data_IF_541194682152
#
_entry.id   IF_541194682152
#
_cell.length_a   1.000
_cell.length_b   1.000
_cell.length_c   1.000
_cell.angle_alpha   90.00
_cell.angle_beta   90.00
_cell.angle_gamma   90.00
#
_symmetry.space_group_name_H-M   'P 1'
#
loop_
_entity.id
_entity.type
_entity.pdbx_description
1 polymer ?
#
# COMPACT_ATOMS: atom_id res chain seq x y z
N UNK A 1 15.36 6.70 17.06
CA UNK A 1 14.23 6.33 16.57
C UNK A 1 14.16 7.43 15.60
N UNK A 2 13.77 6.96 14.45
CA UNK A 2 13.12 8.12 13.63
C UNK A 2 12.04 8.68 13.23
N UNK A 3 11.75 10.14 13.82
CA UNK A 3 10.67 10.76 14.72
C UNK A 3 10.10 11.34 13.21
N UNK A 4 9.62 10.41 12.58
CA UNK A 4 8.64 11.19 11.33
C UNK A 4 7.69 11.32 12.06
N UNK A 5 6.65 10.18 12.87
CA UNK A 5 5.28 10.37 13.08
C UNK A 5 5.52 11.24 14.23
N UNK A 6 5.59 12.60 14.22
CA UNK A 6 5.18 13.74 15.65
C UNK A 6 4.76 14.93 14.66
N UNK A 7 4.00 15.08 15.44
CA UNK A 7 2.97 16.81 15.78
C UNK A 7 3.77 17.14 14.90
N UNK A 8 3.57 18.55 13.76
CA UNK A 8 3.96 19.41 12.95
C UNK A 8 4.53 18.86 11.75
N UNK A 9 4.48 17.79 11.76
CA UNK A 9 5.35 16.96 10.72
C UNK A 9 4.03 16.91 9.50
N UNK A 10 4.81 16.26 8.58
CA UNK A 10 3.48 16.49 7.23
C UNK A 10 3.41 14.94 6.78
N UNK A 11 1.84 14.45 6.34
CA UNK A 11 1.97 12.84 5.66
C UNK A 11 1.04 13.37 4.69
N UNK A 12 1.44 12.50 3.56
CA UNK A 12 0.50 12.58 2.50
C UNK A 12 0.36 11.18 2.07
N UNK A 13 -1.44 10.90 1.84
CA UNK A 13 -1.70 9.80 1.20
C UNK A 13 -2.85 9.82 0.13
N UNK A 14 -2.18 9.16 -0.82
CA UNK A 14 -2.78 8.94 -2.15
C UNK A 14 -3.89 8.12 -1.85
N UNK A 15 -5.02 8.17 -2.26
CA UNK A 15 -6.33 7.30 -2.56
C UNK A 15 -7.02 7.15 -0.74
N UNK A 16 -6.53 8.82 -0.36
CA UNK A 16 -6.70 9.00 0.66
C UNK A 16 -8.48 8.99 1.43
N UNK A 17 -9.17 9.23 0.35
CA UNK A 17 -10.72 9.09 0.94
C UNK A 17 -11.95 8.09 1.16
N UNK A 18 -10.79 7.07 1.57
CA UNK A 18 -11.42 6.28 1.62
C UNK A 18 -10.46 4.62 1.90
N UNK A 19 -10.85 3.61 2.76
CA UNK A 19 -10.35 2.66 3.07
C UNK A 19 -8.89 2.86 4.38
N UNK A 20 -7.80 2.04 3.57
CA UNK A 20 -6.87 1.77 4.07
C UNK A 20 -5.96 3.44 4.14
N UNK A 21 -6.47 4.26 2.83
CA UNK A 21 -5.64 5.78 3.31
C UNK A 21 -6.34 6.62 3.93
N UNK A 22 -7.83 6.77 4.17
CA UNK A 22 -8.53 7.24 5.17
C UNK A 22 -8.18 6.87 6.43
N UNK A 23 -8.06 5.90 6.91
CA UNK A 23 -7.54 5.35 8.40
C UNK A 23 -6.36 5.47 8.51
N UNK A 24 -5.04 5.62 7.70
CA UNK A 24 -4.09 6.47 7.74
C UNK A 24 -3.71 7.66 8.21
N UNK A 25 -5.08 8.36 7.28
CA UNK A 25 -4.69 9.90 7.90
C UNK A 25 -5.54 10.20 8.90
N UNK A 26 -6.51 9.25 9.22
CA UNK A 26 -7.19 9.68 11.19
C UNK A 26 -6.23 9.55 11.76
N UNK A 27 -5.03 8.33 11.90
CA UNK A 27 -4.29 8.13 12.64
C UNK A 27 -3.07 9.33 12.34
N UNK A 28 -2.63 9.70 11.70
CA UNK A 28 -1.90 11.02 11.47
C UNK A 28 -2.26 11.66 11.34
N UNK A 29 -3.37 12.27 11.97
CA UNK A 29 -4.34 14.09 12.37
C UNK A 29 -4.20 13.21 13.60
N UNK A 30 -4.07 12.23 14.29
CA UNK A 30 -4.52 11.92 15.93
C UNK A 30 -3.16 12.04 16.12
N UNK A 31 -1.60 12.07 15.68
CA UNK A 31 -0.75 12.61 16.38
C UNK A 31 -0.35 13.87 16.05
N UNK A 32 -1.27 14.75 15.65
CA UNK A 32 -0.84 15.89 15.21
C UNK A 32 -0.02 16.34 14.44
N UNK A 33 -0.47 15.60 13.00
CA UNK A 33 0.77 15.73 12.05
C UNK A 33 -0.15 16.89 11.11
N UNK A 34 0.12 17.46 10.09
CA UNK A 34 -0.67 17.78 8.93
C UNK A 34 -0.87 16.68 7.74
N UNK A 35 -2.08 16.62 7.39
CA UNK A 35 -2.61 15.92 6.61
C UNK A 35 -2.38 16.60 5.16
N UNK A 36 -1.64 15.73 4.24
CA UNK A 36 -2.92 15.99 2.69
C UNK A 36 -3.24 14.55 2.40
N UNK A 37 -4.48 14.78 1.14
CA UNK A 37 -5.16 13.59 0.88
C UNK A 37 -5.25 13.81 -0.78
N UNK A 38 -4.80 12.78 -1.65
CA UNK A 38 -5.32 13.15 -2.44
C UNK A 38 -6.50 11.97 -3.19
N UNK A 39 -7.64 12.16 -3.28
CA UNK A 39 -8.14 11.23 -4.00
C UNK A 39 -8.88 11.42 -5.42
N UNK A 40 -9.25 10.94 -6.29
CA UNK A 40 -10.62 11.20 -7.78
C UNK A 40 -11.68 11.28 -7.63
N UNK A 41 -12.28 10.96 -6.23
CA UNK A 41 -13.88 11.17 -5.51
C UNK A 41 -13.75 12.10 -5.10
N UNK A 42 -14.48 13.09 -5.59
CA UNK A 42 -14.44 14.78 -5.32
C UNK A 42 -15.45 14.63 -3.77
N UNK A 43 -16.67 13.57 -3.69
CA UNK A 43 -17.24 13.91 -2.72
C UNK A 43 -16.57 12.85 -1.65
N UNK A 44 -15.82 12.09 -1.71
CA UNK A 44 -15.96 11.03 -0.74
C UNK A 44 -14.61 11.74 0.09
N UNK A 45 -13.84 12.95 -0.98
CA UNK A 45 -12.62 13.42 -0.63
C UNK A 45 -12.87 15.12 0.33
N UNK A 46 -14.45 15.27 -0.29
CA UNK A 46 -14.87 16.66 0.88
C UNK A 46 -15.01 15.97 2.03
N UNK A 47 -15.82 14.79 1.87
CA UNK A 47 -16.14 14.38 3.56
C UNK A 47 -15.36 13.91 4.30
N UNK A 48 -14.20 13.13 3.94
CA UNK A 48 -12.77 12.82 4.40
C UNK A 48 -12.05 14.52 4.58
N UNK A 49 -12.46 15.37 4.33
CA UNK A 49 -11.25 16.50 4.68
C UNK A 49 -12.38 17.29 5.87
N UNK A 50 -13.25 17.15 5.85
CA UNK A 50 -14.38 18.11 7.00
C UNK A 50 -13.85 16.82 8.32
N UNK A 51 -14.19 15.79 7.72
CA UNK A 51 -13.49 14.88 9.22
C UNK A 51 -12.17 15.27 9.82
N UNK A 52 -11.52 14.94 8.77
CA UNK A 52 -9.87 14.83 9.42
C UNK A 52 -9.24 16.13 9.41
N UNK A 53 -10.58 17.44 8.85
CA UNK A 53 -10.02 19.33 9.87
C UNK A 53 -10.98 18.88 11.57
N UNK A 54 -11.77 18.24 11.43
CA UNK A 54 -12.44 18.14 12.68
C UNK A 54 -11.82 17.22 13.57
N UNK A 55 -10.61 16.18 13.40
CA UNK A 55 -9.93 15.48 14.02
C UNK A 55 -8.42 16.14 14.73
N UNK A 56 -8.14 16.94 13.50
CA UNK A 56 -6.78 17.81 13.65
C UNK A 56 -7.20 18.78 14.60
N UNK A 57 -8.60 19.43 14.83
CA UNK A 57 -8.87 20.22 15.25
C UNK A 57 -8.47 21.65 15.16
N UNK A 58 -8.09 21.35 13.59
CA UNK A 58 -7.73 23.13 12.52
C UNK A 58 -7.33 22.51 10.78
N UNK A 59 -8.47 23.17 10.81
CA UNK A 59 -8.64 22.73 8.82
C UNK A 59 -7.45 23.20 8.43
N UNK A 60 -6.68 24.12 9.11
CA UNK A 60 -5.27 25.00 7.96
C UNK A 60 -4.59 23.68 8.32
N UNK A 61 -4.56 22.79 8.82
CA UNK A 61 -3.92 21.55 8.82
C UNK A 61 -3.96 20.34 8.23
N UNK A 62 -5.28 20.48 7.17
CA UNK A 62 -5.97 19.58 6.33
C UNK A 62 -5.67 20.08 4.57
N UNK A 63 -4.94 19.19 4.08
CA UNK A 63 -5.25 19.85 2.49
C UNK A 63 -5.88 18.91 1.58
N UNK A 64 -6.70 18.93 0.84
CA UNK A 64 -7.59 18.21 0.27
C UNK A 64 -7.29 18.46 -1.30
N UNK A 65 -7.14 17.68 -2.19
CA UNK A 65 -6.47 17.69 -3.36
C UNK A 65 -7.49 16.75 -4.65
N UNK A 66 -8.12 16.80 -5.26
CA UNK A 66 -8.62 15.79 -6.53
C UNK A 66 -7.42 15.73 -7.48
N UNK A 67 -7.27 14.31 -7.72
CA UNK A 67 -6.35 13.83 -8.08
C UNK A 67 -6.09 12.80 -8.64
N UNK A 68 -6.04 12.82 -10.32
CA UNK A 68 -6.41 11.09 -10.61
C UNK A 68 -4.72 10.68 -10.64
N UNK A 69 -4.14 9.55 -9.94
CA UNK A 69 -2.77 9.10 -9.45
C UNK A 69 -2.43 8.47 -11.05
N UNK A 70 -2.88 8.56 -11.92
CA UNK A 70 -2.41 7.88 -13.63
C UNK A 70 -2.51 8.92 -14.18
N UNK A 71 -2.24 10.31 -13.94
CA UNK A 71 -1.95 11.33 -14.59
C UNK A 71 -0.83 11.64 -13.59
N UNK A 72 0.46 12.14 -14.14
CA UNK A 72 2.01 12.33 -13.61
C UNK A 72 1.87 13.80 -13.49
N UNK A 73 0.98 14.38 -13.91
CA UNK A 73 0.95 15.68 -14.21
C UNK A 73 0.21 16.42 -12.84
N UNK A 74 -1.16 15.97 -12.67
CA UNK A 74 -2.15 16.13 -11.63
C UNK A 74 -0.67 15.30 -10.26
N UNK A 75 -0.38 14.66 -9.59
CA UNK A 75 0.49 14.03 -9.08
C UNK A 75 1.70 15.07 -8.61
N UNK A 76 2.18 15.58 -9.98
CA UNK A 76 3.30 16.34 -9.72
C UNK A 76 2.38 18.14 -8.97
N UNK A 77 1.22 18.50 -9.56
CA UNK A 77 0.46 19.57 -9.06
C UNK A 77 0.04 19.31 -7.70
N UNK A 78 -0.24 18.19 -7.23
CA UNK A 78 -0.61 18.23 -6.03
C UNK A 78 0.76 18.26 -5.17
N UNK A 79 2.35 17.37 -5.56
CA UNK A 79 3.09 17.18 -4.84
C UNK A 79 3.30 19.19 -4.25
N UNK A 80 3.42 19.84 -5.76
CA UNK A 80 3.63 21.01 -5.41
C UNK A 80 2.80 21.67 -4.37
N UNK A 81 1.62 21.62 -4.31
CA UNK A 81 0.52 22.07 -3.48
C UNK A 81 0.69 21.95 -1.95
N UNK A 82 1.34 20.75 -1.69
CA UNK A 82 1.50 20.18 -0.35
C UNK A 82 2.80 21.16 0.14
N UNK A 83 4.03 20.81 -0.68
CA UNK A 83 5.10 21.85 -0.63
C UNK A 83 4.72 23.24 -0.19
N UNK A 84 4.02 24.10 -0.87
CA UNK A 84 3.70 25.28 -1.20
C UNK A 84 2.83 25.55 0.47
N UNK A 85 1.72 24.74 0.75
CA UNK A 85 1.26 24.24 2.00
C UNK A 85 1.74 24.28 3.08
N UNK A 86 2.33 23.31 3.14
CA UNK A 86 3.53 22.54 4.56
C UNK A 86 4.82 22.91 4.67
N UNK A 87 5.41 23.17 3.48
CA UNK A 87 6.74 23.07 4.04
C UNK A 87 7.46 21.57 3.35
N UNK A 88 7.02 21.02 3.99
CA UNK A 88 7.57 19.76 4.61
C UNK A 88 6.97 18.68 4.32
N UNK A 89 7.68 17.55 3.44
CA UNK A 89 6.78 16.04 4.16
C UNK A 89 7.65 15.19 4.70
N UNK A 90 7.64 14.01 6.01
CA UNK A 90 7.95 13.13 6.48
C UNK A 90 7.15 11.78 6.19
N UNK A 91 5.70 11.65 5.58
CA UNK A 91 5.29 10.87 5.60
C UNK A 91 4.47 10.43 4.04
N UNK A 92 4.97 10.09 3.01
CA UNK A 92 4.58 9.62 2.10
C UNK A 92 4.03 8.18 1.85
N UNK A 93 2.84 8.01 1.92
CA UNK A 93 2.11 6.53 1.74
C UNK A 93 0.89 6.85 0.62
N UNK A 94 1.93 5.85 -0.97
CA UNK A 94 1.50 5.22 -1.79
C UNK A 94 0.35 4.47 -2.15
N UNK A 95 -1.04 4.69 -1.81
CA UNK A 95 -2.04 3.81 -1.50
C UNK A 95 -3.30 3.43 -2.80
N UNK A 96 -3.30 4.54 -3.20
CA UNK A 96 -4.40 4.78 -4.37
C UNK A 96 -4.05 3.53 -5.15
N UNK A 97 -5.19 2.66 -5.02
CA UNK A 97 -5.44 1.30 -6.01
C UNK A 97 -6.80 0.68 -6.24
N UNK A 98 -6.85 -0.29 -6.96
CA UNK A 98 -8.22 -0.57 -7.57
C UNK A 98 -7.99 -2.20 -8.11
N UNK A 99 -8.99 -2.77 -7.69
CA UNK A 99 -9.25 -4.43 -8.21
C UNK A 99 -10.40 -4.71 -8.80
N UNK A 100 -10.15 -5.03 -9.89
CA UNK A 100 -11.50 -5.26 -10.71
C UNK A 100 -11.27 -6.46 -11.44
N UNK A 101 -12.44 -8.21 -11.20
CA UNK A 101 -12.01 -8.89 -12.03
C UNK A 101 -11.59 -8.94 -13.69
N UNK A 102 -10.74 -9.48 -13.97
CA UNK A 102 -10.13 -9.32 -15.44
C UNK A 102 -10.62 -10.58 -16.25
N UNK A 103 -10.93 -10.82 -17.44
CA UNK A 103 -10.76 -12.24 -18.33
C UNK A 103 -9.53 -13.30 -18.39
N UNK A 104 -9.20 -14.26 -19.39
CA UNK A 104 -8.38 -14.52 -19.37
C UNK A 104 -6.58 -13.57 -19.61
N UNK A 105 -5.82 -14.33 -19.46
CA UNK A 105 -4.66 -13.26 -19.24
C UNK A 105 -3.75 -12.90 -21.11
N UNK A 106 -4.74 -13.71 -22.54
CA UNK A 106 -4.44 -13.38 -23.39
C UNK A 106 -5.88 -12.67 -24.35
N UNK A 107 -6.88 -12.12 -23.50
CA UNK A 107 -7.57 -11.17 -23.72
C UNK A 107 -7.22 -9.58 -23.95
N UNK A 108 -7.96 -9.24 -24.82
CA UNK A 108 -7.82 -7.53 -24.77
C UNK A 108 -8.51 -6.84 -23.71
N UNK A 109 -7.76 -6.08 -22.58
CA UNK A 109 -7.74 -5.95 -21.11
C UNK A 109 -7.86 -4.62 -21.06
N UNK A 110 -8.72 -3.61 -21.30
CA UNK A 110 -8.42 -2.28 -20.73
C UNK A 110 -8.68 -2.42 -19.43
N UNK A 111 -8.64 -3.57 -18.68
CA UNK A 111 -8.72 -3.92 -16.90
C UNK A 111 -7.82 -3.28 -16.59
N UNK A 112 -6.68 -4.20 -17.37
CA UNK A 112 -5.01 -4.56 -16.97
C UNK A 112 -4.39 -3.27 -17.29
N UNK A 113 -4.58 -2.53 -17.94
CA UNK A 113 -4.01 -1.07 -18.44
C UNK A 113 -4.38 -0.23 -17.62
N UNK A 114 -5.81 0.01 -16.60
CA UNK A 114 -6.44 1.03 -15.91
C UNK A 114 -5.92 0.41 -14.30
N UNK A 115 -5.55 -1.09 -14.31
CA UNK A 115 -5.24 -1.39 -13.23
C UNK A 115 -3.29 -1.37 -12.81
N UNK A 116 -2.98 -1.24 -13.83
CA UNK A 116 -1.13 -0.73 -13.89
C UNK A 116 -1.39 0.08 -13.72
N UNK A 117 -1.80 1.27 -14.79
CA UNK A 117 -1.69 2.53 -14.99
C UNK A 117 -2.29 3.08 -12.77
N UNK A 118 -3.35 2.40 -12.13
CA UNK A 118 -3.47 3.00 -10.68
C UNK A 118 -2.44 2.56 -9.89
N UNK A 119 -1.93 1.22 -9.58
CA UNK A 119 -2.00 0.42 -8.45
C UNK A 119 0.20 0.46 -8.64
N UNK A 120 0.14 0.73 -9.87
CA UNK A 120 1.66 0.42 -10.10
C UNK A 120 2.45 2.07 -10.66
N UNK A 121 1.93 1.96 -11.85
CA UNK A 121 2.54 3.80 -11.68
C UNK A 121 1.83 4.81 -11.23
N UNK A 122 0.78 4.83 -10.35
CA UNK A 122 0.43 6.28 -9.31
C UNK A 122 1.48 5.97 -8.12
N UNK A 123 1.67 4.87 -7.65
CA UNK A 123 3.12 4.56 -6.86
C UNK A 123 4.50 5.06 -7.42
N UNK A 124 4.72 4.99 -8.55
CA UNK A 124 5.83 5.72 -9.39
C UNK A 124 5.69 6.85 -9.25
N UNK A 125 5.18 7.38 -9.83
CA UNK A 125 4.63 9.02 -9.92
C UNK A 125 4.78 9.83 -8.87
N UNK A 126 3.86 9.22 -7.67
CA UNK A 126 4.16 9.56 -5.85
C UNK A 126 5.59 9.58 -5.74
N UNK A 127 6.42 8.34 -6.10
CA UNK A 127 7.61 8.54 -6.05
C UNK A 127 8.70 9.49 -6.19
N UNK A 128 7.96 9.29 -7.67
CA UNK A 128 9.56 10.84 -8.60
C UNK A 128 9.05 11.81 -7.90
N UNK A 129 7.66 12.40 -7.63
CA UNK A 129 7.23 13.75 -6.97
C UNK A 129 7.89 14.02 -6.09
N UNK A 130 7.95 13.31 -5.18
CA UNK A 130 7.97 13.64 -3.75
C UNK A 130 9.34 12.94 -3.25
N UNK A 131 10.18 12.02 -3.45
CA UNK A 131 11.73 11.73 -2.85
C UNK A 131 11.95 12.79 -2.91
N UNK A 132 12.84 13.22 -4.50
CA UNK A 132 13.24 14.44 -4.91
C UNK A 132 13.40 15.24 -3.56
N UNK A 133 11.92 15.89 -3.57
CA UNK A 133 11.97 17.01 -2.53
C UNK A 133 12.18 16.82 -1.28
N UNK A 134 11.71 15.80 -0.71
CA UNK A 134 11.90 14.90 0.59
C UNK A 134 13.51 14.48 0.93
N UNK A 135 14.01 14.32 -0.04
CA UNK A 135 15.76 13.94 -0.36
C UNK A 135 16.22 15.22 0.33
N UNK A 136 15.69 16.70 -0.34
CA UNK A 136 16.26 17.94 -0.29
C UNK A 136 16.10 18.42 1.48
N UNK A 137 15.33 18.55 1.98
CA UNK A 137 15.01 18.55 3.12
C UNK A 137 16.11 17.90 4.09
N UNK A 138 16.39 16.43 3.71
CA UNK A 138 17.62 16.17 5.13
C UNK A 138 16.65 15.77 6.25
N UNK A 139 15.64 15.51 6.56
CA UNK A 139 14.82 15.12 7.59
C UNK A 139 14.19 13.67 7.35
N UNK A 140 14.22 12.91 9.05
CA UNK A 140 13.59 11.78 9.18
C UNK A 140 12.38 11.89 8.07
N UNK A 141 12.44 10.65 7.09
CA UNK A 141 10.81 10.39 6.69
C UNK A 141 10.84 9.08 6.09
N UNK A 142 10.03 8.80 5.30
CA UNK A 142 8.73 7.14 5.45
C UNK A 142 8.13 7.34 3.68
N UNK A 143 8.63 6.57 3.02
CA UNK A 143 7.77 6.40 2.14
C UNK A 143 6.90 4.65 2.24
N UNK A 144 5.89 4.47 2.44
CA UNK A 144 5.01 3.78 2.18
C UNK A 144 4.30 3.13 0.75
N UNK A 145 4.22 2.07 0.22
CA UNK A 145 3.66 1.94 -0.88
C UNK A 145 2.74 0.47 -0.43
N UNK A 146 1.90 0.83 -0.70
CA UNK A 146 0.60 -0.18 -0.58
C UNK A 146 0.28 -1.32 -1.60
N UNK A 147 1.30 -2.17 -1.07
CA UNK A 147 1.38 -3.62 -1.96
C UNK A 147 -0.14 -4.81 -1.50
N UNK A 148 0.36 -6.13 -1.81
CA UNK A 148 -0.66 -6.79 -1.33
C UNK A 148 -0.21 -8.48 -1.14
N UNK A 149 -0.86 -9.22 -0.06
CA UNK A 149 -0.39 -10.60 -0.29
C UNK A 149 -0.62 -11.32 -2.10
N UNK A 150 -1.48 -10.81 -2.44
CA UNK A 150 -1.31 -11.25 -4.14
C UNK A 150 -0.35 -10.74 -4.71
N UNK A 151 0.31 -9.97 -4.42
CA UNK A 151 1.86 -9.56 -5.30
C UNK A 151 2.73 -10.50 -4.77
N UNK A 152 2.92 -11.15 -4.06
CA UNK A 152 3.85 -12.41 -3.17
C UNK A 152 3.40 -13.74 -3.63
N UNK A 153 1.70 -14.23 -3.29
CA UNK A 153 1.20 -15.45 -3.26
C UNK A 153 1.03 -15.99 -4.89
N UNK A 154 0.34 -14.90 -5.59
CA UNK A 154 -0.65 -14.82 -6.87
C UNK A 154 -1.24 -15.67 -7.26
N UNK A 155 -2.41 -15.65 -6.51
CA UNK A 155 -3.28 -16.37 -6.60
C UNK A 155 -4.22 -16.85 -7.91
N UNK A 156 -4.62 -17.63 -8.62
CA UNK A 156 -5.54 -17.35 -9.93
C UNK A 156 -6.34 -16.60 -9.71
N UNK A 157 -7.31 -16.22 -10.85
CA UNK A 157 -8.45 -15.49 -10.81
C UNK A 157 -7.88 -14.01 -11.29
N UNK A 158 -7.01 -13.16 -11.10
CA UNK A 158 -6.78 -11.45 -11.34
C UNK A 158 -5.40 -11.55 -11.34
N UNK A 159 -5.53 -12.04 -12.90
CA UNK A 159 -3.76 -11.65 -13.18
C UNK A 159 -3.30 -10.13 -13.05
N UNK A 160 -4.24 -9.42 -13.47
CA UNK A 160 -3.97 -7.83 -13.57
C UNK A 160 -3.73 -7.01 -12.14
N UNK A 161 -4.72 -7.64 -11.37
CA UNK A 161 -3.87 -6.93 -9.65
C UNK A 161 -2.77 -8.00 -9.46
N UNK A 162 -2.22 -8.96 -9.70
CA UNK A 162 -1.40 -9.53 -9.20
C UNK A 162 -0.21 -9.61 -9.95
N UNK A 163 -0.20 -8.96 -11.18
CA UNK A 163 0.60 -8.27 -12.10
C UNK A 163 1.61 -6.63 -11.38
N UNK A 164 0.42 -6.28 -11.25
CA UNK A 164 0.33 -4.85 -10.72
C UNK A 164 1.44 -4.68 -9.18
N UNK A 165 1.03 -5.63 -7.96
CA UNK A 165 1.30 -5.73 -6.89
C UNK A 165 2.80 -6.35 -6.74
N UNK A 166 3.26 -7.27 -7.94
CA UNK A 166 4.41 -8.05 -8.14
C UNK A 166 5.67 -6.63 -8.35
N UNK A 167 4.92 -5.83 -9.05
CA UNK A 167 5.66 -4.73 -9.81
C UNK A 167 6.07 -3.79 -8.33
N UNK A 168 4.92 -3.49 -7.63
CA UNK A 168 4.72 -2.89 -6.40
C UNK A 168 5.95 -3.16 -5.55
N UNK A 169 5.93 -4.79 -4.98
CA UNK A 169 7.03 -5.25 -4.42
C UNK A 169 8.89 -4.99 -5.20
N UNK A 170 8.66 -5.52 -6.16
CA UNK A 170 9.67 -4.84 -7.06
C UNK A 170 10.30 -3.70 -7.17
N UNK A 171 10.16 -2.67 -7.46
CA UNK A 171 9.82 -1.54 -7.31
C UNK A 171 9.94 -0.77 -5.68
N UNK A 172 9.43 -0.94 -4.96
CA UNK A 172 9.46 -0.71 -3.18
C UNK A 172 10.73 -1.17 -2.78
N UNK A 173 11.03 -2.25 -3.12
CA UNK A 173 13.00 -2.95 -2.76
C UNK A 173 13.80 -2.23 -3.76
N UNK A 174 13.46 -1.51 -4.89
CA UNK A 174 14.32 -0.74 -5.44
C UNK A 174 14.61 0.66 -4.78
N UNK A 175 13.56 1.16 -4.58
CA UNK A 175 14.02 2.37 -3.93
C UNK A 175 13.77 2.60 -2.75
N UNK A 176 13.93 1.47 -1.90
CA UNK A 176 14.47 0.91 -0.78
C UNK A 176 16.42 0.99 -0.93
N UNK A 177 16.89 0.25 -1.97
CA UNK A 177 17.91 0.04 -2.36
C UNK A 177 18.68 1.26 -2.02
N UNK A 178 18.18 2.32 -3.15
CA UNK A 178 18.39 3.30 -3.98
C UNK A 178 18.93 4.47 -2.60
N UNK A 179 17.78 4.55 -1.81
CA UNK A 179 17.84 5.43 -0.66
C UNK A 179 19.02 5.15 0.63
N UNK A 180 19.27 3.48 0.43
CA UNK A 180 20.28 3.10 1.20
C UNK A 180 21.17 3.52 0.77
N UNK A 181 21.55 3.30 -0.33
CA UNK A 181 22.98 3.87 -1.21
C UNK A 181 23.20 5.23 -1.15
N UNK A 182 22.65 6.41 -0.53
CA UNK A 182 22.99 7.75 -0.71
C UNK A 182 22.99 7.86 1.10
N UNK A 183 24.38 8.14 1.02
CA UNK A 183 25.21 8.97 2.40
C UNK A 183 24.55 9.41 3.07
N UNK A 184 24.29 9.02 4.52
CA UNK A 184 23.58 9.88 5.66
C UNK A 184 21.96 9.90 4.62
N UNK A 185 21.17 9.31 4.38
CA UNK A 185 20.29 9.45 3.87
C UNK A 185 19.32 9.29 5.15
N UNK A 186 17.93 10.34 5.68
CA UNK A 186 17.39 9.96 6.52
C UNK A 186 15.84 9.35 5.93
N UNK A 187 15.60 9.12 4.97
CA UNK A 187 14.28 8.59 4.17
C UNK A 187 14.54 6.87 4.38
N UNK A 188 13.77 6.27 4.96
CA UNK A 188 13.22 5.40 4.52
C UNK A 188 12.14 4.47 3.67
N UNK A 189 12.21 3.14 2.85
CA UNK A 189 11.13 2.85 2.14
C UNK A 189 10.58 1.62 2.79
N UNK A 190 9.26 1.84 2.42
CA UNK A 190 8.21 0.44 3.47
C UNK A 190 7.25 -0.64 2.48
N UNK A 191 6.69 -1.54 2.39
CA UNK A 191 6.38 -2.26 1.65
C UNK A 191 5.24 -2.75 2.67
N UNK A 192 4.20 -2.18 2.51
CA UNK A 192 2.90 -2.45 3.55
C UNK A 192 1.79 -3.64 2.24
N UNK A 193 2.02 -4.92 3.09
CA UNK A 193 1.45 -6.43 2.30
C UNK A 193 0.24 -6.70 3.02
N UNK A 194 -0.78 -5.94 2.81
CA UNK A 194 -1.81 -6.34 3.36
C UNK A 194 -2.73 -7.44 3.35
N UNK A 195 -3.65 -8.67 3.93
CA UNK A 195 -4.49 -9.67 3.84
C UNK A 195 -5.41 -9.25 3.10
N UNK A 196 -6.71 -9.97 3.44
CA UNK A 196 -8.08 -9.68 3.21
C UNK A 196 -8.11 -8.56 3.86
N UNK A 197 -8.72 -6.85 3.43
CA UNK A 197 -9.08 -6.07 4.08
C UNK A 197 -10.30 -5.96 3.50
N UNK A 198 -11.59 -5.16 4.79
CA UNK A 198 -12.66 -4.94 4.21
C UNK A 198 -12.39 -3.60 3.93
N UNK A 199 -12.89 -2.52 2.46
CA UNK A 199 -12.98 -1.71 2.31
C UNK A 199 -13.73 -1.18 1.65
N UNK A 200 -14.35 0.05 1.06
CA UNK A 200 -15.46 0.23 0.03
C UNK A 200 -14.55 -0.66 -1.41
N UNK A 201 -14.08 -1.14 -1.45
CA UNK A 201 -12.90 -1.80 -2.87
C UNK A 201 -13.76 -3.05 -2.75
N UNK A 202 -13.64 -3.75 -1.60
CA UNK A 202 -14.24 -5.16 -1.28
C UNK A 202 -15.49 -4.69 -1.19
N UNK A 203 -16.40 -4.13 -0.86
CA UNK A 203 -18.13 -4.26 -0.23
C UNK A 203 -18.81 -4.11 -1.32
N UNK A 204 -18.01 -3.22 -2.43
CA UNK A 204 -18.85 -3.15 -4.15
C UNK A 204 -19.45 -4.93 -4.41
N UNK A 205 -18.25 -5.70 -4.03
CA UNK A 205 -18.45 -7.20 -4.72
C UNK A 205 -19.27 -8.01 -3.39
N UNK A 206 -19.01 -7.68 -2.38
CA UNK A 206 -18.42 -8.61 -0.74
C UNK A 206 -19.74 -7.47 0.15
N UNK A 207 -21.17 -7.77 -0.48
CA UNK A 207 -21.73 -6.26 0.91
C UNK A 207 -21.64 -6.43 1.96
N UNK A 208 -20.83 -8.15 2.78
CA UNK A 208 -21.07 -8.32 4.13
C UNK A 208 -19.61 -8.39 4.54
N UNK A 209 -19.10 -8.26 5.84
CA UNK A 209 -18.02 -8.41 6.08
C UNK A 209 -17.28 -9.53 6.62
N UNK A 210 -16.56 -10.59 5.18
CA UNK A 210 -16.20 -11.79 5.54
C UNK A 210 -15.72 -12.00 7.09
N UNK A 211 -15.67 -13.20 7.60
CA UNK A 211 -15.40 -13.13 9.22
C UNK A 211 -13.35 -13.62 9.31
N UNK A 212 -13.20 -13.91 8.26
CA UNK A 212 -11.74 -13.73 7.82
C UNK A 212 -10.45 -12.28 7.72
N UNK A 213 -11.50 -11.45 7.16
CA UNK A 213 -11.31 -10.26 6.74
C UNK A 213 -10.93 -8.86 7.74
N UNK A 214 -9.67 -8.62 7.78
CA UNK A 214 -9.32 -7.33 8.71
C UNK A 214 -10.03 -6.02 8.45
N UNK A 215 -10.33 -5.20 8.89
CA UNK A 215 -10.78 -3.79 9.44
C UNK A 215 -9.37 -3.35 8.49
N UNK A 216 -9.92 -1.75 7.96
CA UNK A 216 -8.74 -0.45 7.64
C UNK A 216 -7.48 -0.61 9.07
N UNK A 217 -8.72 -0.37 10.43
CA UNK A 217 -8.53 -0.15 11.42
C UNK A 217 -7.21 -1.05 11.97
N UNK A 218 -7.90 -2.85 11.86
CA UNK A 218 -6.60 -3.63 12.38
C UNK A 218 -5.14 -3.28 11.41
N UNK A 219 -5.64 -3.37 10.22
CA UNK A 219 -4.23 -3.28 9.35
C UNK A 219 -3.53 -2.02 9.74
N UNK A 220 -4.28 -0.72 10.18
CA UNK A 220 -3.01 0.39 10.24
C UNK A 220 -2.88 0.04 12.02
N UNK A 221 -2.71 0.00 12.45
CA UNK A 221 -2.78 -0.37 14.02
C UNK A 221 -1.63 -1.14 14.18
N UNK A 222 -2.04 -2.48 13.54
CA UNK A 222 -0.58 -3.29 12.64
C UNK A 222 1.00 -2.90 11.91
N UNK A 223 0.33 -1.60 10.79
CA UNK A 223 1.05 -1.53 10.28
C UNK A 223 2.42 -0.06 10.68
N UNK A 224 1.92 0.50 11.50
CA UNK A 224 2.60 1.38 12.26
C UNK A 224 3.68 1.44 13.51
N UNK A 225 3.40 0.61 14.26
CA UNK A 225 4.19 0.05 15.18
C UNK A 225 5.81 -0.71 14.27
N UNK A 226 5.35 -1.37 12.92
CA UNK A 226 6.37 -2.19 12.15
C UNK A 226 7.26 -1.01 11.38
N UNK A 227 6.52 -0.01 10.59
CA UNK A 227 6.91 1.34 10.49
C UNK A 227 8.18 2.09 11.18
N UNK A 228 7.46 2.32 12.32
CA UNK A 228 8.03 2.83 13.36
C UNK A 228 9.13 2.35 14.04
N UNK A 229 9.65 0.98 13.26
CA UNK A 229 10.58 -0.46 14.26
C UNK A 229 11.27 -0.70 12.70
N UNK A 230 11.13 -0.17 11.97
CA UNK A 230 12.24 -0.54 10.41
C UNK A 230 11.65 -0.93 9.29
N UNK A 231 10.51 -1.75 10.03
CA UNK A 231 10.16 -3.51 9.05
C UNK A 231 10.17 -3.16 7.59
N UNK A 232 10.83 -3.17 6.48
CA UNK A 232 10.46 -3.39 4.97
C UNK A 232 9.49 -3.54 4.28
N UNK A 233 9.20 -5.14 5.38
CA UNK A 233 7.87 -6.22 4.83
C UNK A 233 6.94 -6.05 5.74
N UNK A 234 5.96 -5.10 5.35
CA UNK A 234 5.20 -5.06 6.73
C UNK A 234 4.08 -6.04 6.46
N UNK A 235 3.82 -7.37 6.35
CA UNK A 235 2.92 -8.70 5.76
C UNK A 235 2.01 -8.79 6.84
N UNK A 236 1.12 -7.83 6.37
CA UNK A 236 -0.15 -8.39 7.59
C UNK A 236 -1.06 -9.68 7.75
N UNK A 237 -0.84 -10.62 8.46
CA UNK A 237 -1.98 -11.50 8.76
C UNK A 237 -3.10 -11.10 8.59
N UNK A 238 -4.04 -12.19 8.51
CA UNK A 238 -5.67 -12.06 8.54
C UNK A 238 -6.22 -12.83 9.41
N UNK A 239 -7.13 -12.94 9.61
CA UNK A 239 -8.02 -13.84 10.80
C UNK A 239 -8.12 -15.39 10.13
N UNK A 240 -7.68 -16.04 8.99
CA UNK A 240 -7.28 -17.35 8.28
C UNK A 240 -6.03 -17.56 8.15
N UNK A 241 -5.23 -16.59 7.98
CA UNK A 241 -3.75 -16.53 7.11
C UNK A 241 -2.41 -16.38 8.29
N UNK A 242 -2.62 -16.73 9.53
CA UNK A 242 -1.38 -16.38 10.51
C UNK A 242 -0.37 -16.37 9.80
N UNK A 243 0.50 -15.49 10.43
CA UNK A 243 2.05 -15.32 9.97
C UNK A 243 2.61 -16.68 9.15
N UNK A 244 2.79 -17.59 9.76
CA UNK A 244 3.28 -18.44 10.06
C UNK A 244 2.63 -19.56 8.81
N UNK A 245 1.55 -19.27 8.03
CA UNK A 245 1.23 -19.60 7.03
C UNK A 245 1.53 -19.03 5.98
N UNK A 246 1.48 -17.52 6.21
CA UNK A 246 2.38 -16.70 5.21
C UNK A 246 3.75 -17.22 4.61
N UNK A 247 4.40 -17.44 5.49
CA UNK A 247 5.94 -18.19 5.51
C UNK A 247 6.13 -19.21 5.12
N UNK A 248 5.16 -20.08 5.01
CA UNK A 248 5.07 -21.48 4.11
C UNK A 248 4.83 -21.66 2.83
N UNK A 249 3.52 -20.58 2.53
CA UNK A 249 3.28 -19.68 1.40
C UNK A 249 4.26 -18.95 0.52
N UNK A 250 5.15 -18.76 1.21
CA UNK A 250 5.64 -17.78 0.22
C UNK A 250 7.21 -18.80 -0.20
N UNK A 251 7.72 -19.59 1.11
CA UNK A 251 8.28 -20.47 0.59
C UNK A 251 8.19 -21.69 -0.40
N UNK A 252 6.56 -22.15 -0.22
CA UNK A 252 6.43 -22.89 -1.40
C UNK A 252 6.32 -22.49 -2.74
N UNK A 253 6.19 -20.94 -2.79
CA UNK A 253 6.01 -20.23 -4.09
C UNK A 253 7.52 -20.13 -4.69
N UNK A 254 8.43 -19.95 -3.77
CA UNK A 254 10.29 -20.08 -4.39
C UNK A 254 10.62 -20.99 -4.71
N UNK A 255 9.88 -22.64 -3.66
CA UNK A 255 10.37 -23.78 -4.33
C UNK A 255 9.88 -24.34 -6.00
N UNK A 256 8.85 -23.71 -6.28
CA UNK A 256 8.19 -23.67 -7.65
C UNK A 256 9.46 -23.38 -8.33
N UNK A 257 9.88 -22.20 -8.64
CA UNK A 257 10.85 -21.84 -9.28
C UNK A 257 12.14 -22.95 -9.21
N UNK A 258 12.58 -22.85 -7.61
CA UNK A 258 13.86 -23.62 -7.29
C UNK A 258 13.77 -25.10 -7.73
N UNK A 259 12.56 -25.93 -7.81
CA UNK A 259 12.67 -27.19 -7.98
C UNK A 259 12.06 -27.29 -9.35
N UNK A 260 11.90 -26.64 -10.10
CA UNK A 260 11.24 -26.48 -11.64
C UNK A 260 9.93 -26.91 -11.40
N UNK A 261 8.93 -26.67 -10.52
CA UNK A 261 7.40 -27.35 -10.43
C UNK A 261 6.65 -26.83 -11.61
N UNK A 262 5.36 -27.23 -11.49
CA UNK A 262 4.16 -26.53 -12.49
C UNK A 262 4.30 -25.13 -12.36
N UNK A 263 4.26 -24.37 -12.87
CA UNK A 263 3.74 -22.67 -12.31
C UNK A 263 2.80 -22.64 -11.64
N UNK A 264 2.61 -22.10 -9.90
CA UNK A 264 1.62 -21.65 -9.49
C UNK A 264 0.72 -23.13 -8.63
N UNK A 265 1.88 -24.15 -8.69
CA UNK A 265 1.81 -25.26 -8.32
C UNK A 265 1.01 -25.35 -6.78
N UNK A 266 0.74 -24.20 -6.06
CA UNK A 266 0.10 -24.17 -5.01
C UNK A 266 -1.94 -24.87 -5.57
N UNK A 267 -2.11 -24.63 -6.53
CA UNK A 267 -3.36 -24.71 -7.44
C UNK A 267 -3.34 -25.98 -8.10
N UNK A 268 -2.02 -26.28 -8.43
CA UNK A 268 -2.35 -27.79 -8.91
C UNK A 268 -2.98 -29.34 -8.36
N UNK A 269 -3.67 -29.43 -9.26
CA UNK A 269 -4.38 -31.21 -8.54
C UNK A 269 -3.58 -31.68 -8.11
N UNK A 270 -2.08 -32.08 -8.76
CA UNK A 270 -1.26 -32.95 -8.40
C UNK A 270 -0.52 -32.81 -7.16
N UNK A 271 -0.31 -31.48 -6.67
CA UNK A 271 0.33 -31.01 -5.60
C UNK A 271 -0.50 -30.78 -4.46
N UNK A 272 -1.98 -30.77 -4.17
CA UNK A 272 -2.87 -30.36 -3.31
C UNK A 272 -2.39 -31.45 -2.00
N UNK A 273 -2.34 -32.68 -2.48
CA UNK A 273 -1.92 -33.26 -1.40
C UNK A 273 -0.26 -33.22 -0.50
N UNK A 274 0.85 -32.86 -1.33
CA UNK A 274 1.48 -32.43 -0.81
C UNK A 274 1.70 -30.87 -0.17
N UNK A 275 1.09 -29.58 -0.90
CA UNK A 275 1.20 -28.51 -0.32
C UNK A 275 0.20 -28.60 0.87
N UNK A 276 -0.98 -29.73 1.33
CA UNK A 276 -1.60 -29.67 2.76
C UNK A 276 -0.55 -30.20 3.46
N UNK A 277 -0.09 -31.18 3.20
CA UNK A 277 1.43 -31.78 4.03
C UNK A 277 2.25 -30.79 4.72
N UNK A 278 3.01 -30.28 3.24
CA UNK A 278 3.66 -29.16 3.86
C UNK A 278 3.51 -27.80 4.67
N UNK A 279 1.86 -27.62 4.65
CA UNK A 279 1.63 -26.35 5.50
C UNK A 279 1.02 -26.91 7.03
N UNK A 280 0.99 -28.37 7.00
CA UNK A 280 0.61 -28.66 8.53
C UNK A 280 1.13 -28.82 9.39
N UNK A 281 2.88 -28.31 8.95
CA UNK A 281 3.92 -28.16 9.64
C UNK A 281 3.54 -26.88 10.44
N UNK A 282 3.22 -25.77 10.21
CA UNK A 282 2.74 -24.34 10.95
C UNK A 282 1.72 -24.53 11.86
N UNK A 283 2.05 -25.97 12.40
CA UNK A 283 0.78 -26.10 14.13
C UNK A 283 2.07 -27.06 14.74
N UNK A 284 3.28 -27.17 15.03
CA UNK A 284 4.08 -27.29 15.53
C UNK A 284 5.22 -27.06 15.86
#
# INVERSE_FOLDING_TARGET
MNNWLSAGNTAVVTGGASGLGLESARRYAATGMNIAIADRNAEDLAAASEELAELAGDASRVLAAQCDVTSKAEVDSFCEQVFERFGKVHCLMNNAGRGFPVGAPWENNAELEQTLAVNLWGIVYGCQSFIPKMLALGEPGVIINTGSKQGITRPPGNFAYNLSKVGVLAYTESVAHALRSIENCALTAHLLVPGFVYTPMVSRFIPEKPPFSWTAKETIDFMLPRVQAGDFYVLCPDNESPRELDELRIQWGADDLIQNRPALSRWHPEYEAAYKEFTARSGT
#
